data_IF_620846152303
#
_entry.id   IF_620846152303
#
_cell.length_a   1.000
_cell.length_b   1.000
_cell.length_c   1.000
_cell.angle_alpha   90.00
_cell.angle_beta   90.00
_cell.angle_gamma   90.00
#
_symmetry.space_group_name_H-M   'P 1'
#
loop_
_entity.id
_entity.type
_entity.pdbx_description
1 polymer ?
#
# COMPACT_ATOMS: atom_id res chain seq x y z
N UNK A 1 28.01 -4.96 35.35
CA UNK A 1 27.05 -5.17 33.99
C UNK A 1 25.85 -4.46 34.19
N UNK A 2 25.92 -3.54 33.20
CA UNK A 2 24.57 -2.53 33.08
C UNK A 2 23.32 -3.62 32.14
N UNK A 3 22.08 -2.87 32.52
CA UNK A 3 20.75 -3.63 32.32
C UNK A 3 19.90 -2.15 31.87
N UNK A 4 19.16 -2.16 30.47
CA UNK A 4 19.10 -0.96 30.37
C UNK A 4 17.84 -1.23 29.02
N UNK A 5 16.93 -1.80 29.51
CA UNK A 5 15.39 -2.06 28.45
C UNK A 5 15.37 -1.05 27.88
N UNK A 6 15.58 -0.79 26.58
CA UNK A 6 15.18 -0.08 25.24
C UNK A 6 13.61 -0.35 24.92
N UNK A 7 13.16 -1.28 24.46
CA UNK A 7 11.94 -1.80 24.04
C UNK A 7 11.35 -2.88 24.73
N UNK A 8 10.04 -3.42 24.56
CA UNK A 8 9.54 -4.33 24.89
C UNK A 8 8.06 -4.44 23.80
N UNK A 9 7.53 -6.10 23.39
CA UNK A 9 6.59 -6.18 22.57
C UNK A 9 6.51 -8.15 23.13
N UNK A 10 5.29 -7.83 22.98
CA UNK A 10 4.28 -9.15 23.26
C UNK A 10 4.40 -10.05 21.83
N UNK A 11 5.12 -11.47 21.81
CA UNK A 11 5.51 -12.25 20.46
C UNK A 11 4.50 -12.89 20.47
N UNK A 12 4.16 -13.33 18.80
CA UNK A 12 3.28 -14.41 18.63
C UNK A 12 2.93 -15.60 19.72
N UNK A 13 3.60 -16.01 20.26
CA UNK A 13 3.77 -16.70 21.11
C UNK A 13 3.15 -16.53 22.66
N UNK A 14 2.78 -15.17 22.60
CA UNK A 14 2.13 -14.38 24.08
C UNK A 14 3.14 -14.31 24.86
N UNK A 15 4.54 -14.42 24.37
CA UNK A 15 5.78 -13.86 25.32
C UNK A 15 5.96 -12.48 25.40
N UNK A 16 6.60 -12.21 26.79
CA UNK A 16 7.12 -10.65 26.44
C UNK A 16 8.49 -10.82 25.70
N UNK A 17 9.08 -10.23 24.87
CA UNK A 17 10.32 -10.06 24.63
C UNK A 17 10.53 -8.27 24.99
N UNK A 18 11.63 -8.62 26.00
CA UNK A 18 12.50 -6.95 25.48
C UNK A 18 13.69 -7.22 25.28
N UNK A 19 14.05 -5.71 24.34
CA UNK A 19 15.71 -5.32 24.16
C UNK A 19 16.17 -5.34 25.35
N UNK A 20 17.56 -5.12 25.66
CA UNK A 20 18.13 -4.99 26.67
C UNK A 20 19.57 -4.46 25.48
N UNK A 21 19.74 -2.81 25.35
CA UNK A 21 20.43 -2.43 24.39
C UNK A 21 21.03 -1.28 24.51
N UNK A 22 22.28 -1.32 25.35
CA UNK A 22 23.02 -0.43 25.66
C UNK A 22 24.34 0.62 24.51
N UNK A 23 24.02 1.49 24.61
CA UNK A 23 24.06 2.80 23.62
C UNK A 23 24.90 4.14 24.80
N UNK A 24 25.75 4.32 24.41
CA UNK A 24 26.28 5.66 24.95
C UNK A 24 25.96 6.78 24.65
N UNK A 25 25.23 6.66 23.49
CA UNK A 25 24.99 8.17 22.49
C UNK A 25 23.44 7.52 22.64
N UNK A 26 22.76 8.54 23.52
CA UNK A 26 21.03 8.18 22.80
C UNK A 26 20.67 9.73 23.08
N UNK A 27 19.76 9.76 22.11
CA UNK A 27 19.63 11.40 21.23
C UNK A 27 18.70 11.16 20.16
N UNK A 28 17.64 11.91 19.98
CA UNK A 28 16.95 12.65 18.13
C UNK A 28 17.60 13.08 17.57
N UNK A 29 19.12 12.54 16.70
CA UNK A 29 19.53 12.84 15.88
C UNK A 29 20.29 13.69 15.80
N UNK A 30 20.99 14.61 16.96
CA UNK A 30 22.00 14.92 17.76
C UNK A 30 23.28 14.67 17.47
N UNK A 31 23.38 13.20 17.02
CA UNK A 31 24.52 12.78 16.75
C UNK A 31 23.95 11.58 15.57
N UNK A 32 25.09 11.91 14.88
CA UNK A 32 25.07 10.95 13.51
C UNK A 32 24.79 9.57 13.58
N UNK A 33 24.10 9.14 12.86
CA UNK A 33 23.42 7.25 12.83
C UNK A 33 24.85 6.32 12.72
N UNK A 34 26.14 7.25 12.04
CA UNK A 34 27.43 6.57 11.39
C UNK A 34 27.89 6.34 12.91
N UNK A 35 27.88 7.27 14.08
CA UNK A 35 28.99 7.68 14.98
C UNK A 35 29.53 6.32 15.09
N UNK A 36 30.92 6.82 15.32
CA UNK A 36 31.46 5.27 15.84
C UNK A 36 31.35 4.82 17.38
N UNK A 37 31.08 5.49 17.89
CA UNK A 37 30.75 5.14 19.49
C UNK A 37 29.72 4.67 19.87
N UNK A 38 28.69 4.66 18.89
CA UNK A 38 27.56 3.92 18.42
C UNK A 38 27.13 2.42 18.80
N UNK A 39 26.93 1.56 19.64
CA UNK A 39 26.99 0.00 19.94
C UNK A 39 26.84 -0.94 19.08
N UNK A 40 27.32 -1.55 18.01
CA UNK A 40 26.86 -2.05 17.22
C UNK A 40 26.68 -3.53 17.20
N UNK A 41 27.72 -3.73 18.46
CA UNK A 41 27.88 -5.31 19.02
C UNK A 41 27.44 -5.94 20.04
N UNK A 42 27.03 -5.23 20.64
CA UNK A 42 26.55 -5.74 22.10
C UNK A 42 24.58 -5.27 22.54
N UNK A 43 24.17 -6.33 22.60
CA UNK A 43 22.41 -6.63 22.70
C UNK A 43 22.20 -7.62 23.16
N UNK A 44 20.77 -7.39 23.60
CA UNK A 44 20.51 -8.52 24.26
C UNK A 44 18.55 -8.47 24.43
N UNK A 45 17.97 -9.75 23.76
CA UNK A 45 16.94 -10.18 23.90
C UNK A 45 16.39 -10.92 25.02
N UNK A 46 15.82 -10.45 25.77
CA UNK A 46 15.19 -11.36 27.11
C UNK A 46 13.41 -11.86 26.34
N UNK A 47 12.88 -13.31 26.76
CA UNK A 47 12.12 -13.60 26.30
C UNK A 47 11.75 -14.54 28.08
N UNK A 48 10.40 -12.90 28.34
CA UNK A 48 9.92 -13.59 29.28
C UNK A 48 8.34 -14.24 29.32
N UNK A 49 7.98 -14.85 30.17
CA UNK A 49 7.46 -16.66 30.18
C UNK A 49 6.68 -16.46 31.11
N UNK A 50 5.09 -16.33 31.94
CA UNK A 50 4.92 -16.72 32.50
C UNK A 50 4.80 -18.49 33.10
N UNK A 51 5.75 -18.50 33.90
CA UNK A 51 5.61 -19.93 34.75
C UNK A 51 4.67 -21.14 35.16
N UNK A 52 4.27 -22.13 34.31
CA UNK A 52 3.14 -23.15 34.24
C UNK A 52 1.77 -23.00 33.07
N UNK A 53 2.19 -21.33 32.44
CA UNK A 53 1.46 -20.87 31.56
C UNK A 53 1.75 -21.04 29.70
N UNK A 54 1.11 -22.58 29.49
CA UNK A 54 1.59 -22.85 28.05
C UNK A 54 1.71 -21.37 27.16
N UNK A 55 2.81 -21.78 26.10
CA UNK A 55 2.81 -20.52 25.04
C UNK A 55 1.56 -20.31 24.50
N UNK A 56 0.93 -19.45 23.67
CA UNK A 56 0.07 -19.10 22.15
C UNK A 56 0.49 -20.01 21.25
N UNK A 57 -0.25 -20.89 20.64
CA UNK A 57 0.11 -21.34 18.87
C UNK A 57 -0.41 -20.14 18.35
N UNK A 58 0.88 -20.18 17.12
CA UNK A 58 0.85 -19.86 15.92
C UNK A 58 -0.44 -19.79 15.58
N UNK A 59 -0.85 -18.25 14.96
CA UNK A 59 -2.04 -18.83 13.91
C UNK A 59 -1.58 -17.96 12.74
N UNK A 60 -1.86 -19.21 11.76
CA UNK A 60 -1.83 -18.49 10.05
C UNK A 60 -2.73 -17.67 9.72
N UNK A 61 -1.86 -16.21 9.41
CA UNK A 61 -2.16 -15.50 8.56
C UNK A 61 -2.50 -15.56 6.77
N UNK A 62 -0.17 -15.26 6.70
CA UNK A 62 -0.40 -15.08 5.23
C UNK A 62 -0.78 -16.16 4.08
N UNK A 63 -1.25 -15.72 3.49
CA UNK A 63 -2.03 -16.94 2.15
C UNK A 63 -3.12 -17.35 2.81
N UNK A 64 -3.39 -17.11 3.67
CA UNK A 64 -4.70 -18.03 4.32
C UNK A 64 -6.05 -17.49 3.80
N UNK A 65 -7.47 -18.23 3.05
CA UNK A 65 -8.58 -17.57 2.63
C UNK A 65 -9.13 -16.49 3.40
N UNK A 66 -9.70 -14.99 3.00
CA UNK A 66 -10.51 -14.37 3.41
C UNK A 66 -11.10 -14.40 4.76
N UNK A 67 -12.10 -15.39 4.34
CA UNK A 67 -12.84 -16.26 5.79
C UNK A 67 -12.18 -16.69 7.15
N UNK A 68 -11.05 -17.42 6.88
CA UNK A 68 -9.85 -17.93 8.07
C UNK A 68 -9.66 -16.49 8.16
N UNK A 69 -9.09 -15.54 7.70
CA UNK A 69 -8.69 -14.36 8.51
C UNK A 69 -9.64 -13.52 9.26
N UNK A 70 -10.93 -13.46 8.79
CA UNK A 70 -12.18 -12.71 9.13
C UNK A 70 -12.22 -13.60 10.93
N UNK A 71 -12.48 -15.00 10.50
CA UNK A 71 -12.03 -15.93 12.22
C UNK A 71 -10.87 -15.60 13.05
N UNK A 72 -10.02 -15.10 12.53
CA UNK A 72 -8.83 -14.60 13.22
C UNK A 72 -9.27 -13.50 13.67
N UNK A 73 -10.31 -12.29 13.57
CA UNK A 73 -10.39 -10.93 14.21
C UNK A 73 -11.11 -11.46 15.63
N UNK A 74 -11.73 -12.97 15.64
CA UNK A 74 -12.25 -13.41 16.85
C UNK A 74 -10.51 -13.30 18.50
N UNK A 75 -10.05 -13.43 17.63
CA UNK A 75 -8.85 -14.09 18.66
C UNK A 75 -8.42 -12.79 19.28
N UNK A 76 -8.29 -13.23 21.09
CA UNK A 76 -7.99 -12.66 22.05
C UNK A 76 -6.46 -11.59 21.89
N UNK A 77 -5.92 -11.79 21.47
CA UNK A 77 -4.37 -11.47 21.49
C UNK A 77 -4.57 -10.35 19.98
N UNK A 78 -3.94 -9.29 20.41
CA UNK A 78 -4.31 -7.73 19.23
C UNK A 78 -3.35 -7.86 18.16
N UNK A 79 -2.12 -8.53 18.69
CA UNK A 79 -1.54 -8.48 17.49
C UNK A 79 -1.47 -9.88 16.72
N UNK A 80 -3.00 -10.18 16.95
CA UNK A 80 -2.63 -11.44 15.97
C UNK A 80 -4.03 -10.81 15.07
N UNK A 81 -4.84 -9.89 15.94
CA UNK A 81 -6.10 -9.21 14.85
C UNK A 81 -5.37 -8.20 14.23
N UNK A 82 -4.83 -7.48 14.64
CA UNK A 82 -3.63 -6.39 14.07
C UNK A 82 -2.87 -6.84 12.39
N UNK A 83 -2.28 -8.10 12.85
CA UNK A 83 -1.78 -8.37 11.42
C UNK A 83 -2.39 -8.77 10.44
N UNK A 84 -3.68 -9.67 10.69
CA UNK A 84 -4.81 -10.08 10.07
C UNK A 84 -5.45 -8.89 9.36
N UNK A 85 -6.00 -7.70 10.05
CA UNK A 85 -6.23 -6.78 9.47
C UNK A 85 -5.29 -5.91 8.53
N UNK A 86 -3.76 -5.95 8.46
CA UNK A 86 -2.67 -5.72 7.99
C UNK A 86 -2.96 -6.65 6.45
N UNK A 87 -3.21 -8.00 6.82
CA UNK A 87 -3.38 -8.94 5.79
C UNK A 87 -4.32 -8.66 4.89
N UNK A 88 -5.43 -8.09 5.34
CA UNK A 88 -6.82 -8.15 4.44
C UNK A 88 -6.81 -6.74 3.61
N UNK A 89 -6.23 -5.85 4.20
CA UNK A 89 -5.39 -4.18 3.92
C UNK A 89 -4.68 -4.57 2.14
N UNK A 90 -4.22 -5.77 1.83
CA UNK A 90 -3.23 -5.97 0.45
C UNK A 90 -4.37 -6.81 0.03
N UNK A 91 -5.80 -7.10 -0.17
CA UNK A 91 -6.28 -7.49 -1.13
C UNK A 91 -7.21 -6.97 -1.43
N UNK A 92 -7.91 -7.36 -2.47
CA UNK A 92 -8.68 -6.64 -3.25
C UNK A 92 -10.41 -6.41 -2.00
N UNK A 93 -10.30 -5.52 -2.15
CA UNK A 93 -11.78 -4.66 -0.98
C UNK A 93 -13.01 -4.93 -1.90
N UNK A 94 -13.62 -5.10 -2.90
CA UNK A 94 -14.58 -5.52 -3.23
C UNK A 94 -14.50 -7.08 -2.55
N UNK A 95 -13.99 -7.56 -2.24
CA UNK A 95 -13.90 -9.32 -1.74
C UNK A 95 -14.10 -9.11 -0.11
N UNK A 96 -12.99 -8.59 -0.13
CA UNK A 96 -12.85 -8.28 1.42
C UNK A 96 -14.20 -7.48 2.58
N UNK A 97 -14.72 -6.47 1.70
CA UNK A 97 -15.47 -5.86 2.06
C UNK A 97 -16.94 -7.04 1.39
N UNK A 98 -17.19 -7.44 0.82
CA UNK A 98 -18.31 -8.19 0.27
C UNK A 98 -18.14 -9.73 1.74
N UNK A 99 -17.13 -10.09 1.83
CA UNK A 99 -16.52 -11.79 2.81
C UNK A 99 -17.32 -10.92 4.08
N UNK A 100 -16.91 -9.44 4.66
CA UNK A 100 -16.86 -8.61 6.04
C UNK A 100 -18.38 -8.74 6.19
N UNK A 101 -18.89 -8.04 5.30
CA UNK A 101 -20.43 -7.80 5.40
C UNK A 101 -21.34 -9.44 5.80
N UNK A 102 -20.80 -10.28 4.99
CA UNK A 102 -21.25 -11.63 5.49
C UNK A 102 -21.20 -11.74 6.49
N UNK A 103 -19.98 -12.19 7.06
CA UNK A 103 -19.25 -12.66 8.12
C UNK A 103 -20.10 -11.97 9.10
N UNK A 104 -20.38 -10.85 9.21
CA UNK A 104 -21.03 -9.76 10.28
C UNK A 104 -22.37 -10.26 10.92
N UNK A 105 -22.70 -10.96 9.78
CA UNK A 105 -24.14 -11.49 9.99
C UNK A 105 -24.72 -12.38 11.06
N UNK A 106 -23.63 -13.09 11.45
CA UNK A 106 -23.54 -13.80 12.60
C UNK A 106 -23.91 -13.34 13.92
N UNK A 107 -23.26 -11.58 13.99
CA UNK A 107 -23.47 -11.10 15.28
C UNK A 107 -24.25 -10.42 15.61
N UNK A 108 -24.81 -9.84 16.38
CA UNK A 108 -26.32 -9.48 17.23
C UNK A 108 -24.92 -8.15 17.91
N UNK A 109 -25.66 -6.74 17.01
CA UNK A 109 -25.37 -5.86 17.60
C UNK A 109 -25.90 -5.30 19.47
N UNK A 110 -26.97 -5.96 19.73
CA UNK A 110 -27.54 -5.43 21.22
C UNK A 110 -26.74 -6.46 22.07
N UNK A 111 -25.76 -7.35 21.79
CA UNK A 111 -25.20 -8.29 22.67
C UNK A 111 -23.52 -7.46 22.91
N UNK A 112 -23.35 -8.24 24.15
CA UNK A 112 -22.05 -7.32 24.76
C UNK A 112 -20.66 -7.89 23.99
N UNK A 113 -21.61 -9.20 23.48
CA UNK A 113 -20.00 -10.38 23.47
C UNK A 113 -19.92 -10.21 22.10
N UNK A 114 -20.95 -9.65 21.27
CA UNK A 114 -20.47 -9.30 20.03
C UNK A 114 -20.08 -8.07 19.11
N UNK A 115 -19.81 -7.46 20.23
CA UNK A 115 -19.53 -6.02 20.17
C UNK A 115 -17.98 -5.83 19.67
N UNK A 116 -17.68 -6.81 19.84
CA UNK A 116 -15.74 -6.61 19.25
C UNK A 116 -15.96 -6.78 18.29
N UNK A 117 -16.39 -8.13 17.73
CA UNK A 117 -16.14 -8.83 16.13
C UNK A 117 -16.76 -7.47 15.31
N UNK A 118 -17.75 -7.25 15.35
CA UNK A 118 -18.37 -5.67 14.63
C UNK A 118 -17.54 -4.47 14.80
N UNK A 119 -16.91 -4.40 15.70
CA UNK A 119 -16.00 -3.65 15.79
C UNK A 119 -14.67 -3.34 14.93
N UNK A 120 -14.46 -4.59 14.81
CA UNK A 120 -13.20 -5.10 14.11
C UNK A 120 -13.77 -4.55 12.56
N UNK A 121 -15.03 -5.16 12.08
CA UNK A 121 -15.40 -5.34 10.73
C UNK A 121 -15.74 -3.58 10.46
N UNK A 122 -16.02 -2.64 11.63
CA UNK A 122 -15.75 -1.36 11.33
C UNK A 122 -14.51 -0.87 11.16
N UNK A 123 -13.52 -1.24 11.62
CA UNK A 123 -11.89 -0.91 11.64
C UNK A 123 -11.36 -1.66 9.80
N UNK A 124 -12.04 -2.63 9.71
CA UNK A 124 -11.90 -3.82 8.02
C UNK A 124 -12.58 -2.51 7.18
N UNK A 125 -13.41 -2.09 7.19
CA UNK A 125 -14.36 -1.32 6.57
C UNK A 125 -13.24 0.24 6.40
N UNK A 126 -12.74 1.13 7.69
CA UNK A 126 -12.57 1.87 7.97
C UNK A 126 -11.00 2.00 6.78
N UNK A 127 -9.90 0.70 7.23
CA UNK A 127 -8.86 0.39 6.54
C UNK A 127 -9.30 0.41 4.71
N UNK A 128 -10.19 -0.20 4.22
CA UNK A 128 -10.67 -0.13 2.93
C UNK A 128 -10.86 0.71 2.46
N UNK A 129 -10.98 2.33 3.15
CA UNK A 129 -11.84 3.21 2.75
C UNK A 129 -12.88 3.24 2.51
N UNK A 130 -13.55 1.98 2.82
CA UNK A 130 -15.37 2.37 2.60
C UNK A 130 -16.17 2.54 3.78
N UNK A 131 -17.03 3.52 4.08
CA UNK A 131 -17.72 3.69 4.80
C UNK A 131 -19.10 2.80 5.05
N UNK A 132 -18.93 2.56 6.15
CA UNK A 132 -20.35 1.56 6.27
C UNK A 132 -20.81 2.52 7.42
N UNK A 133 -21.99 3.39 7.05
CA UNK A 133 -22.45 4.23 8.11
C UNK A 133 -23.80 3.48 8.78
N UNK A 134 -24.26 1.90 8.24
CA UNK A 134 -24.74 1.47 9.37
C UNK A 134 -24.82 1.35 10.21
N UNK A 135 -23.15 0.15 10.06
CA UNK A 135 -22.77 -0.67 11.33
C UNK A 135 -22.06 0.59 11.73
N UNK A 136 -21.55 1.51 11.72
CA UNK A 136 -21.46 3.05 12.38
C UNK A 136 -22.80 2.81 13.85
N UNK A 137 -23.36 3.79 12.95
CA UNK A 137 -24.70 3.47 13.87
C UNK A 137 -25.19 2.50 14.94
N UNK A 138 -25.04 1.37 14.75
CA UNK A 138 -25.27 0.35 15.39
C UNK A 138 -23.91 0.03 16.57
N UNK A 139 -23.01 0.48 16.32
CA UNK A 139 -21.89 0.80 17.24
C UNK A 139 -21.67 1.82 18.35
N UNK A 140 -22.46 2.49 17.57
CA UNK A 140 -22.34 3.83 18.93
C UNK A 140 -23.57 3.62 19.72
N UNK A 141 -24.56 2.75 19.81
CA UNK A 141 -25.46 2.37 20.54
C UNK A 141 -25.38 1.27 20.99
N UNK A 142 -23.85 0.68 20.56
CA UNK A 142 -23.70 -0.98 21.38
C UNK A 142 -23.71 -0.73 22.55
N UNK A 143 -23.90 -1.92 23.65
CA UNK A 143 -23.88 -2.01 24.96
C UNK A 143 -23.14 -2.18 25.76
N UNK A 144 -21.46 -2.47 24.67
CA UNK A 144 -20.69 -2.19 25.26
C UNK A 144 -19.65 -1.01 25.23
N UNK A 145 -19.38 -0.15 26.45
CA UNK A 145 -19.01 1.06 26.15
C UNK A 145 -17.68 1.44 25.76
N UNK A 146 -17.07 0.27 25.51
CA UNK A 146 -15.89 0.81 25.02
C UNK A 146 -16.05 0.59 23.51
N UNK A 147 -16.78 -0.42 22.92
CA UNK A 147 -16.94 0.03 21.45
C UNK A 147 -17.59 1.00 21.02
N UNK A 148 -18.41 1.71 21.81
CA UNK A 148 -19.25 3.23 21.71
C UNK A 148 -17.79 4.11 21.70
N UNK A 149 -17.02 4.20 22.31
CA UNK A 149 -15.93 5.29 22.25
C UNK A 149 -15.18 4.62 21.10
N UNK A 150 -14.54 3.52 20.57
CA UNK A 150 -14.11 3.54 19.49
C UNK A 150 -14.82 3.66 18.23
N UNK A 151 -16.08 3.82 18.37
CA UNK A 151 -16.89 3.76 17.04
C UNK A 151 -17.15 5.61 17.01
N UNK A 152 -17.18 6.18 18.15
CA UNK A 152 -16.88 7.81 18.20
C UNK A 152 -15.33 7.86 17.26
N UNK A 153 -14.30 6.74 17.57
CA UNK A 153 -13.15 7.55 17.26
C UNK A 153 -13.47 7.50 15.33
N UNK A 154 -14.16 6.34 14.77
CA UNK A 154 -13.99 6.07 13.46
C UNK A 154 -15.11 7.44 12.75
N UNK A 155 -16.05 7.74 13.89
CA UNK A 155 -17.14 8.65 13.49
C UNK A 155 -16.59 9.84 13.49
N UNK A 156 -15.78 10.48 13.89
CA UNK A 156 -14.56 11.34 14.21
C UNK A 156 -13.74 11.22 12.90
N UNK A 157 -13.12 10.12 12.68
CA UNK A 157 -11.89 10.54 11.37
C UNK A 157 -13.00 10.16 10.62
N UNK A 158 -14.08 9.38 10.24
CA UNK A 158 -15.16 9.96 8.89
C UNK A 158 -15.36 11.38 8.49
N UNK A 159 -15.91 12.16 9.64
CA UNK A 159 -16.65 13.12 9.38
C UNK A 159 -16.21 14.26 9.88
N UNK A 160 -15.57 14.40 11.17
CA UNK A 160 -15.22 15.72 11.54
C UNK A 160 -13.63 15.86 11.71
N UNK A 161 -13.08 15.10 11.26
CA UNK A 161 -11.64 15.58 10.64
C UNK A 161 -11.78 15.96 9.59
N UNK A 162 -11.67 17.05 9.34
CA UNK A 162 -11.76 18.37 7.76
C UNK A 162 -10.95 17.62 7.32
N UNK A 163 -10.69 17.00 6.06
CA UNK A 163 -10.10 16.25 5.29
C UNK A 163 -8.67 17.73 5.09
N UNK A 164 -9.13 18.69 5.43
CA UNK A 164 -8.06 19.98 5.01
C UNK A 164 -7.41 20.45 6.28
N UNK A 165 -7.04 19.70 7.26
CA UNK A 165 -6.37 19.74 8.65
C UNK A 165 -5.33 19.36 7.99
N UNK A 166 -4.90 18.58 7.32
CA UNK A 166 -3.44 18.37 6.68
C UNK A 166 -3.15 17.84 5.86
N UNK A 167 -4.15 17.16 4.46
CA UNK A 167 -4.28 17.28 3.53
C UNK A 167 -4.86 18.49 2.61
N UNK A 168 -4.95 18.39 1.01
CA UNK A 168 -5.39 19.67 0.11
C UNK A 168 -7.24 19.55 0.24
N UNK A 169 -7.58 20.42 -0.29
CA UNK A 169 -8.82 20.25 -0.72
C UNK A 169 -9.06 18.88 -0.91
N UNK A 170 -10.17 17.56 -0.58
CA UNK A 170 -9.99 17.05 -2.08
C UNK A 170 -10.94 17.96 -2.75
N UNK A 171 -10.34 18.56 -4.00
CA UNK A 171 -10.95 18.52 -5.32
C UNK A 171 -12.01 17.69 -5.82
N UNK A 172 -13.08 18.50 -5.58
CA UNK A 172 -14.41 17.50 -5.74
C UNK A 172 -13.63 16.25 -7.16
N UNK A 173 -14.37 14.92 -6.71
CA UNK A 173 -14.24 14.12 -7.44
C UNK A 173 -14.55 14.12 -9.01
N UNK A 174 -13.65 14.67 -9.41
CA UNK A 174 -13.86 14.74 -10.97
C UNK A 174 -13.05 13.27 -10.44
N UNK A 175 -13.64 12.34 -10.30
CA UNK A 175 -13.06 10.44 -10.77
C UNK A 175 -12.71 11.14 -12.14
N UNK A 176 -11.76 11.07 -12.65
CA UNK A 176 -11.12 10.44 -13.95
C UNK A 176 -11.53 9.46 -14.43
N UNK A 177 -13.33 9.64 -15.07
CA UNK A 177 -14.12 8.24 -15.04
C UNK A 177 -13.49 7.38 -15.36
N UNK A 178 -12.88 6.37 -14.48
CA UNK A 178 -12.52 5.25 -15.02
C UNK A 178 -12.65 4.41 -16.18
N UNK A 179 -11.81 5.01 -16.87
CA UNK A 179 -11.53 4.88 -18.31
C UNK A 179 -10.89 3.47 -18.87
N UNK A 180 -11.92 2.51 -19.25
CA UNK A 180 -11.17 0.91 -19.73
C UNK A 180 -9.91 1.56 -20.39
N UNK A 181 -9.09 0.59 -19.54
CA UNK A 181 -7.36 0.91 -19.87
C UNK A 181 -7.04 -0.44 -20.71
N UNK A 182 -5.94 -0.75 -21.31
CA UNK A 182 -5.86 -1.65 -22.64
C UNK A 182 -5.92 -0.57 -24.04
N UNK A 183 -6.31 -2.02 -24.86
CA UNK A 183 -6.55 -1.52 -26.42
C UNK A 183 -7.73 -0.96 -26.29
N UNK A 184 -7.65 0.39 -26.35
CA UNK A 184 -9.21 0.86 -27.20
C UNK A 184 -9.33 1.10 -28.63
N UNK A 185 -8.68 1.07 -29.23
CA UNK A 185 -8.75 0.76 -30.87
C UNK A 185 -7.45 0.57 -31.59
N UNK A 186 -7.75 -0.58 -32.72
CA UNK A 186 -6.46 -0.84 -33.56
C UNK A 186 -6.82 -0.44 -35.19
N UNK A 187 -6.43 -0.45 -35.82
CA UNK A 187 -6.74 0.15 -37.00
C UNK A 187 -5.23 -0.25 -37.52
N UNK A 188 -4.98 -0.34 -39.02
CA UNK A 188 -3.83 -0.31 -39.85
C UNK A 188 -2.41 0.90 -39.60
N UNK A 189 -3.21 1.96 -39.23
CA UNK A 189 -2.19 2.93 -39.17
C UNK A 189 -2.19 3.73 -37.84
N UNK A 190 -2.78 3.23 -36.64
CA UNK A 190 -2.73 3.77 -35.35
C UNK A 190 -3.03 2.61 -33.88
N UNK A 191 -2.56 2.64 -33.32
CA UNK A 191 -3.34 1.72 -31.88
C UNK A 191 -3.84 2.66 -30.77
N UNK A 192 -4.69 2.93 -30.57
CA UNK A 192 -4.95 3.76 -29.30
C UNK A 192 -4.98 2.81 -27.55
N UNK A 193 -4.42 2.98 -27.13
CA UNK A 193 -3.97 2.39 -25.87
C UNK A 193 -4.20 3.47 -24.57
N UNK A 194 -4.78 2.80 -23.54
CA UNK A 194 -4.66 3.71 -21.85
C UNK A 194 -4.27 2.38 -20.81
N UNK A 195 -3.15 3.23 -20.09
CA UNK A 195 -2.60 2.69 -18.97
C UNK A 195 -2.95 3.69 -17.84
N UNK A 196 -3.48 3.56 -16.56
CA UNK A 196 -3.53 4.07 -15.43
C UNK A 196 -2.68 3.97 -14.44
N UNK A 197 -2.32 4.46 -13.19
CA UNK A 197 -2.29 3.87 -11.77
C UNK A 197 -3.62 3.49 -11.42
N UNK A 198 -3.19 2.29 -10.38
CA UNK A 198 -4.29 1.94 -9.47
C UNK A 198 -3.85 2.98 -8.08
N UNK A 199 -4.90 3.42 -7.35
CA UNK A 199 -5.03 3.85 -6.59
C UNK A 199 -4.67 2.92 -4.94
N UNK A 200 -3.27 3.63 -4.76
CA UNK A 200 -3.37 2.62 -3.44
C UNK A 200 -2.44 1.93 -3.64
N UNK A 201 -1.90 1.32 -5.14
CA UNK A 201 -1.88 -0.04 -4.82
C UNK A 201 -0.18 0.01 -5.55
N UNK A 202 0.16 0.85 -6.04
CA UNK A 202 1.77 1.02 -6.46
C UNK A 202 1.97 0.54 -7.84
N UNK A 203 0.77 0.52 -8.70
CA UNK A 203 1.24 -0.69 -9.76
C UNK A 203 0.30 -0.23 -11.18
N UNK A 204 0.50 -0.36 -12.48
CA UNK A 204 -0.44 0.07 -13.41
C UNK A 204 -1.01 -0.83 -13.57
N UNK A 205 -2.64 -0.79 -14.24
CA UNK A 205 -3.60 -1.33 -14.44
C UNK A 205 -3.86 -2.40 -15.46
N UNK A 206 -2.75 -2.13 -16.23
CA UNK A 206 -2.50 -2.95 -17.31
C UNK A 206 -0.88 -3.42 -17.32
N UNK A 207 -0.56 -4.54 -17.28
CA UNK A 207 0.55 -4.89 -16.85
C UNK A 207 1.43 -5.67 -18.43
N UNK A 208 0.62 -5.87 -19.21
CA UNK A 208 0.63 -6.96 -20.32
C UNK A 208 0.17 -6.01 -21.59
N UNK A 209 0.72 -5.31 -22.51
CA UNK A 209 0.36 -5.10 -23.45
C UNK A 209 1.12 -5.75 -25.28
N UNK A 210 0.34 -6.21 -26.30
CA UNK A 210 0.52 -5.75 -27.48
C UNK A 210 0.11 -5.57 -28.88
N UNK A 211 1.49 -4.81 -29.32
CA UNK A 211 1.54 -3.69 -30.39
C UNK A 211 2.13 -4.36 -31.47
N UNK A 212 1.62 -3.96 -32.73
CA UNK A 212 2.52 -4.35 -33.70
C UNK A 212 3.89 -3.71 -34.23
N UNK A 213 4.82 -4.13 -34.75
CA UNK A 213 6.46 -3.56 -34.70
C UNK A 213 6.04 -2.37 -35.72
N UNK A 214 6.52 -0.93 -35.08
CA UNK A 214 7.05 -0.27 -36.00
C UNK A 214 5.33 1.05 -36.57
N UNK A 215 4.33 0.28 -35.29
CA UNK A 215 3.24 0.90 -36.09
C UNK A 215 2.85 1.84 -34.73
N UNK A 216 2.43 3.37 -35.27
CA UNK A 216 1.70 4.52 -34.64
C UNK A 216 0.86 4.05 -33.50
N UNK A 217 1.25 4.56 -31.77
CA UNK A 217 0.76 4.28 -30.96
C UNK A 217 0.29 5.40 -30.47
N UNK A 218 -0.77 5.93 -29.78
CA UNK A 218 -1.62 6.97 -28.98
C UNK A 218 -1.09 6.60 -27.70
N UNK A 219 -0.65 6.62 -26.40
CA UNK A 219 -1.01 6.34 -24.86
C UNK A 219 -1.94 7.40 -24.57
N UNK A 220 -2.89 7.06 -23.46
CA UNK A 220 -3.43 8.01 -22.94
C UNK A 220 -2.67 7.72 -21.43
N UNK A 221 -1.80 8.04 -20.42
CA UNK A 221 -1.30 7.90 -19.57
C UNK A 221 -1.74 8.33 -18.17
N UNK A 222 -2.71 7.56 -17.84
CA UNK A 222 -3.53 8.86 -16.47
C UNK A 222 -3.02 8.30 -14.95
N UNK A 223 -2.95 9.27 -13.95
CA UNK A 223 -2.57 9.03 -12.88
C UNK A 223 -3.62 9.25 -11.74
N UNK A 224 -5.22 8.53 -11.41
CA UNK A 224 -5.63 8.67 -10.69
C UNK A 224 -5.36 8.22 -8.82
N UNK A 225 -3.92 8.09 -8.91
CA UNK A 225 -3.49 7.44 -7.60
C UNK A 225 -3.45 9.20 -7.11
N UNK A 226 -2.84 8.96 -5.14
CA UNK A 226 -2.64 10.35 -4.69
C UNK A 226 -0.95 11.01 -4.95
N UNK A 227 -0.72 9.18 -5.37
CA UNK A 227 1.22 9.72 -5.40
C UNK A 227 1.41 10.53 -6.72
N UNK A 228 2.66 10.61 -6.79
CA UNK A 228 2.76 11.25 -8.49
C UNK A 228 3.64 9.91 -9.04
N UNK A 229 2.98 9.84 -10.82
CA UNK A 229 3.91 9.23 -10.96
C UNK A 229 4.05 9.21 -12.29
N UNK A 230 5.20 8.33 -13.11
CA UNK A 230 5.40 8.65 -14.54
C UNK A 230 5.36 6.82 -14.95
N UNK A 231 5.75 7.20 -16.03
CA UNK A 231 6.01 5.86 -17.28
C UNK A 231 6.79 5.90 -18.30
N UNK A 232 7.72 5.51 -18.60
CA UNK A 232 8.91 5.03 -18.89
C UNK A 232 9.27 4.10 -19.68
N UNK A 233 9.14 4.25 -21.19
CA UNK A 233 9.42 2.29 -22.09
C UNK A 233 10.70 2.58 -22.27
N UNK A 234 11.44 1.71 -22.07
CA UNK A 234 13.03 1.45 -22.23
C UNK A 234 13.36 0.12 -22.63
N UNK A 235 14.51 0.05 -23.20
CA UNK A 235 15.12 -1.18 -23.74
C UNK A 235 15.66 -2.26 -23.05
N UNK A 236 14.99 -3.65 -23.14
CA UNK A 236 14.84 -4.80 -22.20
C UNK A 236 16.69 -4.83 -21.40
N UNK A 237 15.96 -5.23 -19.67
CA UNK A 237 17.14 -5.64 -19.10
C UNK A 237 17.74 -4.18 -18.44
N UNK A 238 16.68 -2.79 -18.39
CA UNK A 238 17.41 -1.50 -17.93
C UNK A 238 16.68 -0.90 -17.32
N UNK A 239 15.64 -1.51 -16.74
CA UNK A 239 14.51 -0.75 -15.71
C UNK A 239 15.86 -0.89 -14.48
N UNK A 240 16.01 -1.74 -13.74
CA UNK A 240 17.37 -1.53 -12.41
C UNK A 240 18.53 -0.72 -12.51
N UNK A 241 19.39 -0.46 -13.47
CA UNK A 241 20.14 0.48 -14.09
C UNK A 241 19.67 2.03 -14.49
N UNK A 242 18.65 1.63 -15.12
CA UNK A 242 17.74 3.06 -14.89
C UNK A 242 17.29 3.66 -13.68
N UNK A 243 16.62 3.29 -12.99
CA UNK A 243 15.73 3.30 -11.67
C UNK A 243 16.89 3.58 -10.86
N UNK A 244 17.96 2.93 -10.95
CA UNK A 244 19.29 3.23 -9.62
C UNK A 244 20.01 4.82 -9.94
N UNK A 245 19.86 5.28 -11.62
CA UNK A 245 19.80 6.43 -12.15
C UNK A 245 18.68 7.63 -11.39
N UNK A 246 17.88 7.39 -11.57
CA UNK A 246 16.60 8.21 -11.37
C UNK A 246 16.60 8.14 -9.66
N UNK A 247 16.83 7.16 -9.04
CA UNK A 247 17.17 7.49 -7.75
C UNK A 247 18.55 8.05 -6.99
N UNK A 248 19.46 8.00 -7.73
CA UNK A 248 20.30 8.61 -7.96
C UNK A 248 20.78 10.51 -8.09
N UNK A 249 19.25 10.97 -8.84
CA UNK A 249 19.22 12.05 -8.82
C UNK A 249 18.96 12.75 -7.87
N UNK A 250 17.99 12.16 -6.58
CA UNK A 250 18.02 13.35 -5.22
C UNK A 250 16.77 14.14 -5.57
N UNK A 251 17.08 15.20 -4.46
CA UNK A 251 15.88 15.94 -4.89
C UNK A 251 15.92 16.51 -5.83
N UNK A 252 16.94 16.76 -6.70
CA UNK A 252 17.03 17.05 -7.99
C UNK A 252 16.00 16.47 -8.92
N UNK A 253 15.88 15.52 -8.50
CA UNK A 253 14.92 14.50 -9.74
C UNK A 253 13.67 15.43 -9.56
N UNK A 254 13.14 16.29 -9.23
CA UNK A 254 11.96 16.81 -8.95
C UNK A 254 11.49 17.46 -10.22
N UNK A 255 12.87 18.54 -10.90
CA UNK A 255 12.82 19.73 -12.05
C UNK A 255 12.60 18.58 -13.20
N UNK A 256 13.39 17.62 -13.26
CA UNK A 256 13.00 16.56 -14.61
C UNK A 256 11.79 15.35 -14.40
N UNK A 257 11.50 15.44 -13.63
CA UNK A 257 10.36 14.18 -13.17
C UNK A 257 10.46 12.80 -12.63
N UNK A 258 11.88 13.13 -12.27
CA UNK A 258 12.61 11.94 -12.16
C UNK A 258 13.21 10.90 -12.94
N UNK A 259 13.04 11.36 -14.60
CA UNK A 259 13.56 11.19 -15.76
C UNK A 259 15.39 11.04 -15.64
N UNK A 260 15.71 9.88 -15.54
CA UNK A 260 17.53 10.28 -15.58
C UNK A 260 17.65 10.59 -16.97
N UNK A 261 18.90 10.49 -17.41
CA UNK A 261 19.62 11.10 -18.97
C UNK A 261 19.75 9.84 -19.11
N UNK A 262 19.75 8.68 -20.52
CA UNK A 262 19.98 7.61 -20.78
C UNK A 262 19.53 7.36 -22.35
N UNK A 263 20.31 6.94 -23.29
CA UNK A 263 19.82 6.26 -24.84
C UNK A 263 19.36 4.82 -24.80
N UNK A 264 19.13 4.37 -23.12
CA UNK A 264 18.16 3.27 -22.90
C UNK A 264 16.36 3.56 -22.44
N UNK A 265 16.17 4.62 -22.46
CA UNK A 265 14.81 5.34 -22.76
C UNK A 265 14.10 5.74 -24.14
N UNK A 266 13.94 4.82 -24.50
CA UNK A 266 12.77 4.83 -25.71
C UNK A 266 11.75 6.11 -25.87
N UNK A 267 11.19 6.42 -24.54
CA UNK A 267 9.93 7.69 -24.11
C UNK A 267 9.81 7.38 -23.30
N UNK A 268 9.52 8.36 -22.96
CA UNK A 268 8.81 8.77 -21.46
C UNK A 268 7.70 9.68 -21.11
N UNK A 269 6.70 9.77 -20.58
CA UNK A 269 5.86 10.48 -19.90
C UNK A 269 6.40 11.72 -19.24
N UNK A 270 5.84 12.93 -18.75
CA UNK A 270 5.59 13.69 -16.80
C UNK A 270 5.64 13.02 -16.07
N UNK A 271 5.40 13.42 -15.13
CA UNK A 271 5.69 13.02 -14.07
C UNK A 271 4.35 13.93 -13.56
N UNK A 272 3.10 12.55 -13.73
CA UNK A 272 1.53 13.41 -13.55
C UNK A 272 1.47 13.18 -11.48
N UNK A 273 0.80 14.27 -11.70
CA UNK A 273 0.35 14.49 -10.26
C UNK A 273 -0.99 13.81 -10.41
N UNK A 274 -1.54 13.94 -8.87
CA UNK A 274 -3.28 13.06 -8.22
C UNK A 274 -4.22 13.86 -9.88
N UNK A 275 -5.30 12.47 -10.35
CA UNK A 275 -6.06 13.05 -11.32
C UNK A 275 -5.48 13.65 -12.86
N UNK A 276 -4.17 13.47 -12.84
CA UNK A 276 -3.94 14.17 -14.40
C UNK A 276 -3.66 13.38 -15.42
N UNK A 277 -3.92 13.73 -16.93
CA UNK A 277 -3.82 12.94 -18.06
C UNK A 277 -2.67 12.81 -18.67
N UNK A 278 -2.01 12.37 -19.25
CA UNK A 278 -1.10 12.76 -20.35
C UNK A 278 -1.27 12.04 -21.70
N UNK A 279 -0.80 12.43 -23.02
CA UNK A 279 -1.32 12.02 -23.74
C UNK A 279 0.27 11.53 -24.75
N UNK A 280 0.54 11.05 -25.07
CA UNK A 280 1.93 10.16 -25.60
C UNK A 280 2.04 9.25 -26.51
N UNK A 281 2.38 10.23 -27.90
CA UNK A 281 2.25 9.84 -29.06
C UNK A 281 3.97 8.99 -29.56
N UNK A 282 3.66 7.54 -30.01
CA UNK A 282 5.21 7.16 -30.15
C UNK A 282 5.15 6.05 -31.68
N UNK A 283 6.31 6.21 -32.05
CA UNK A 283 5.97 4.82 -33.13
C UNK A 283 6.82 3.21 -31.93
N UNK A 284 6.34 1.93 -32.02
CA UNK A 284 6.50 1.33 -31.99
C UNK A 284 8.08 0.58 -32.02
N UNK A 285 8.39 0.05 -30.79
CA UNK A 285 9.59 -0.25 -31.67
C UNK A 285 9.42 -1.38 -32.87
N UNK A 286 10.71 -1.09 -33.59
CA UNK A 286 11.01 -2.19 -34.97
C UNK A 286 11.28 -3.26 -35.01
N UNK A 287 11.96 -3.37 -33.86
CA UNK A 287 12.64 -4.93 -33.64
C UNK A 287 11.68 -5.33 -32.66
N UNK A 288 10.97 -6.52 -32.81
CA UNK A 288 9.90 -7.32 -32.21
C UNK A 288 11.00 -8.28 -30.79
N UNK A 289 10.49 -7.69 -29.75
CA UNK A 289 11.03 -8.00 -28.66
C UNK A 289 9.77 -7.62 -27.46
N UNK A 290 10.15 -7.98 -26.06
CA UNK A 290 9.53 -7.60 -24.87
C UNK A 290 10.12 -6.13 -24.28
N UNK A 291 9.51 -4.80 -24.41
CA UNK A 291 9.83 -3.67 -23.96
C UNK A 291 9.51 -3.74 -22.66
N UNK A 292 10.15 -3.55 -21.02
CA UNK A 292 9.51 -2.89 -20.46
C UNK A 292 9.46 -1.80 -20.34
N UNK A 293 7.95 -1.41 -19.71
CA UNK A 293 7.97 -0.02 -18.60
C UNK A 293 8.21 -0.28 -17.34
N UNK A 294 8.16 1.12 -17.32
CA UNK A 294 8.52 1.53 -15.13
C UNK A 294 8.05 2.57 -14.90
N UNK A 295 7.66 2.78 -13.62
CA UNK A 295 8.06 4.19 -13.20
C UNK A 295 9.03 4.31 -12.41
N UNK A 296 9.90 5.36 -12.41
CA UNK A 296 11.17 6.16 -12.27
C UNK A 296 11.11 6.78 -10.85
N UNK A 297 9.55 7.04 -10.49
CA UNK A 297 9.82 7.81 -9.18
C UNK A 297 10.43 6.68 -7.59
N UNK A 298 11.01 7.79 -6.92
CA UNK A 298 11.54 7.02 -6.15
C UNK A 298 11.26 5.79 -5.57
N UNK A 299 11.54 4.41 -5.49
CA UNK A 299 11.34 2.82 -4.62
C UNK A 299 10.25 2.40 -5.88
N UNK A 300 9.37 3.50 -6.32
CA UNK A 300 8.11 2.75 -7.48
C UNK A 300 8.61 1.70 -8.08
N UNK A 301 9.68 1.42 -8.96
CA UNK A 301 9.96 0.35 -10.03
C UNK A 301 9.87 -0.52 -9.66
N UNK A 302 10.24 -1.13 -7.52
CA UNK A 302 10.64 -2.47 -7.37
C UNK A 302 8.84 -3.35 -7.47
N UNK A 303 7.88 -3.06 -7.62
CA UNK A 303 6.70 -3.16 -8.52
C UNK A 303 6.10 -2.58 -8.89
N UNK A 304 5.96 -1.48 -9.65
CA UNK A 304 5.59 -0.88 -10.59
C UNK A 304 6.09 -0.68 -12.15
N UNK A 305 5.49 -1.85 -12.71
CA UNK A 305 6.31 -2.51 -13.86
C UNK A 305 5.30 -2.80 -14.61
N UNK A 306 5.02 -2.80 -16.02
CA UNK A 306 4.86 -3.81 -16.88
C UNK A 306 5.62 -4.18 -18.20
N UNK A 307 4.75 -4.70 -19.36
CA UNK A 307 5.65 -4.84 -20.26
C UNK A 307 4.77 -4.56 -21.87
N UNK A 308 5.36 -3.92 -22.66
CA UNK A 308 4.83 -3.78 -24.34
C UNK A 308 5.50 -4.65 -25.08
N UNK A 309 4.76 -6.04 -25.25
CA UNK A 309 4.82 -6.80 -26.41
C UNK A 309 4.90 -6.15 -27.77
N UNK A 310 5.87 -6.14 -28.30
CA UNK A 310 6.40 -6.22 -29.91
C UNK A 310 6.29 -6.93 -30.63
N UNK A 311 5.00 -7.33 -31.51
CA UNK A 311 5.36 -8.95 -32.70
C UNK A 311 5.36 -7.80 -34.25
#
# INVERSE_FOLDING_TARGET
KNFRPSDAIFGEDGALYFSDWHNVIIGHMQHNVRDPNRDHQHGRIYRMTATGRPLQKPVAIAGQPIPALLDNLKHPTDSVRQRTRVELSGRDTKEVIAATQQWMKQFDPAKKEDAHPLLEALWVHQQHNVRNVELLGQLLKSPEPHARIAANTVQHLWFNVEASMHGGLVAGEVEAAAGKSGILSDTPELTTIRIATVPERLTYDVKELTVTAGKKIRLTFANPDFMPHNLLLVNPGKIDELANKALALGAKGFENGFIPESPDILWHSQLLDHGKEEIIEFTAPSKPADYPYFCSFPGHHIIMRGVLKVK
#
